data_IF_435080282793
#
_entry.id   IF_435080282793
#
_cell.length_a   1.000
_cell.length_b   1.000
_cell.length_c   1.000
_cell.angle_alpha   90.00
_cell.angle_beta   90.00
_cell.angle_gamma   90.00
#
_symmetry.space_group_name_H-M   'P 1'
#
loop_
_entity.id
_entity.type
_entity.pdbx_description
1 polymer ?
#
# COMPACT_ATOMS: atom_id res chain seq x y z
N UNK A 1 -52.06 -29.87 -14.97
CA UNK A 1 -51.66 -28.97 -13.76
C UNK A 1 -50.90 -28.36 -14.25
N UNK A 2 -50.66 -26.99 -13.74
CA UNK A 2 -49.81 -26.06 -14.79
C UNK A 2 -48.47 -25.99 -14.17
N UNK A 3 -46.89 -26.47 -14.58
CA UNK A 3 -45.85 -26.32 -14.09
C UNK A 3 -45.27 -24.95 -13.33
N UNK A 4 -44.66 -25.52 -12.07
CA UNK A 4 -44.11 -23.96 -11.52
C UNK A 4 -43.18 -23.88 -12.42
N UNK A 5 -42.95 -22.02 -12.62
CA UNK A 5 -41.60 -21.92 -12.98
C UNK A 5 -40.42 -21.95 -11.76
N UNK A 6 -39.06 -21.96 -12.35
CA UNK A 6 -37.94 -21.50 -12.19
C UNK A 6 -37.55 -20.83 -10.82
N UNK A 7 -37.26 -20.88 -9.65
CA UNK A 7 -36.90 -19.13 -9.14
C UNK A 7 -35.69 -19.09 -10.23
N UNK A 8 -35.96 -17.34 -10.49
CA UNK A 8 -35.24 -16.89 -10.93
C UNK A 8 -33.89 -16.27 -10.22
N UNK A 9 -32.70 -16.85 -10.62
CA UNK A 9 -31.44 -16.84 -10.34
C UNK A 9 -30.92 -15.01 -10.01
N UNK A 10 -31.34 -14.91 -8.88
CA UNK A 10 -31.15 -13.16 -8.46
C UNK A 10 -29.73 -13.42 -7.92
N UNK A 11 -29.08 -12.21 -8.71
CA UNK A 11 -27.46 -12.40 -8.91
C UNK A 11 -27.03 -11.48 -7.51
N UNK A 12 -26.11 -12.14 -6.38
CA UNK A 12 -26.11 -11.83 -4.83
C UNK A 12 -25.79 -10.30 -4.88
N UNK A 13 -26.50 -9.34 -4.33
CA UNK A 13 -26.24 -7.64 -4.12
C UNK A 13 -24.96 -8.10 -4.02
N UNK A 14 -23.75 -7.00 -4.53
CA UNK A 14 -22.06 -6.87 -3.54
C UNK A 14 -23.01 -6.12 -2.46
N UNK A 15 -21.69 -6.94 -1.59
CA UNK A 15 -21.86 -6.40 -0.26
C UNK A 15 -21.32 -4.71 -0.17
N UNK A 16 -21.81 -3.96 0.64
CA UNK A 16 -21.21 -2.67 0.59
C UNK A 16 -19.82 -2.55 1.10
N UNK A 17 -18.73 -2.09 0.44
CA UNK A 17 -17.02 -2.04 0.70
C UNK A 17 -16.71 -1.99 2.46
N UNK A 18 -15.97 -2.55 3.28
CA UNK A 18 -15.81 -1.88 3.82
C UNK A 18 -15.52 -0.54 3.65
N UNK A 19 -16.25 -0.12 3.91
CA UNK A 19 -15.58 1.95 3.93
C UNK A 19 -14.55 1.84 5.16
N UNK A 20 -13.34 2.11 5.20
CA UNK A 20 -12.07 2.40 6.03
C UNK A 20 -12.89 3.69 6.83
N UNK A 21 -12.74 3.39 8.28
CA UNK A 21 -12.60 3.77 9.45
C UNK A 21 -11.95 5.02 9.80
N UNK A 22 -10.50 4.50 9.09
CA UNK A 22 -9.11 4.88 9.52
C UNK A 22 -8.40 5.58 8.33
N UNK A 23 -7.76 6.50 8.30
CA UNK A 23 -6.35 7.23 7.72
C UNK A 23 -4.86 6.98 8.04
N UNK A 24 -3.96 7.60 7.43
CA UNK A 24 -3.03 7.59 8.12
C UNK A 24 -2.64 9.52 8.44
N UNK A 25 -2.36 9.31 8.96
CA UNK A 25 -1.56 11.30 9.59
C UNK A 25 0.00 11.21 9.22
N UNK A 26 0.72 12.11 9.67
CA UNK A 26 2.76 12.62 10.01
C UNK A 26 2.06 12.52 11.47
N UNK A 27 3.21 11.22 11.52
CA UNK A 27 3.81 11.49 13.33
C UNK A 27 4.85 12.42 13.51
N UNK A 28 5.38 12.26 14.59
CA UNK A 28 7.17 12.52 14.74
C UNK A 28 7.98 12.13 13.54
N UNK A 29 9.12 13.32 13.18
CA UNK A 29 10.58 13.08 12.50
C UNK A 29 11.08 12.00 13.54
N UNK A 30 11.43 10.85 12.73
CA UNK A 30 12.92 10.04 12.73
C UNK A 30 13.63 9.82 12.04
N UNK A 31 14.71 10.31 12.48
CA UNK A 31 16.06 9.39 11.46
C UNK A 31 15.54 8.22 10.76
N UNK A 32 16.45 8.56 9.47
CA UNK A 32 15.85 7.46 8.65
C UNK A 32 16.42 7.50 7.47
N UNK A 33 17.87 6.84 7.52
CA UNK A 33 18.91 7.30 6.23
C UNK A 33 18.65 6.30 5.19
N UNK A 34 18.69 6.78 3.79
CA UNK A 34 18.73 6.30 3.13
C UNK A 34 19.72 6.39 1.74
N UNK A 35 20.20 5.41 0.66
CA UNK A 35 20.83 5.88 -0.31
C UNK A 35 20.10 5.37 -1.78
N UNK A 36 20.58 6.38 -2.56
CA UNK A 36 19.78 6.18 -3.86
C UNK A 36 20.85 5.23 -4.85
N UNK A 37 20.04 3.99 -5.01
CA UNK A 37 20.89 2.84 -5.97
C UNK A 37 20.25 2.89 -7.17
N UNK A 38 21.13 2.84 -8.00
CA UNK A 38 21.46 2.57 -9.58
C UNK A 38 20.18 0.57 -10.06
N UNK A 39 19.12 0.74 -10.40
CA UNK A 39 18.48 -0.05 -10.61
C UNK A 39 17.76 -0.49 -11.48
N UNK A 40 17.38 -1.29 -11.79
CA UNK A 40 16.16 -1.63 -13.49
C UNK A 40 15.38 -3.00 -13.46
N UNK A 41 14.91 -2.30 -13.38
CA UNK A 41 13.59 -3.53 -13.50
C UNK A 41 13.41 -4.54 -14.59
N UNK A 42 13.65 -5.72 -14.27
CA UNK A 42 14.17 -6.75 -14.90
C UNK A 42 12.68 -7.23 -16.17
N UNK A 43 11.53 -7.07 -15.68
CA UNK A 43 10.31 -6.75 -16.56
C UNK A 43 9.41 -5.50 -16.15
N UNK A 44 9.78 -4.40 -16.92
CA UNK A 44 9.13 -2.89 -16.28
C UNK A 44 7.75 -3.03 -16.34
N UNK A 45 7.11 -3.54 -17.21
CA UNK A 45 5.60 -3.51 -17.71
C UNK A 45 5.05 -4.67 -16.90
N UNK A 46 5.91 -5.39 -15.89
CA UNK A 46 5.01 -6.52 -15.62
C UNK A 46 5.67 -7.08 -13.98
N UNK A 47 4.82 -6.76 -13.17
CA UNK A 47 5.04 -6.59 -11.99
C UNK A 47 4.66 -7.97 -11.39
N UNK A 48 5.18 -8.45 -10.86
CA UNK A 48 5.41 -9.82 -9.71
C UNK A 48 3.91 -9.94 -9.03
N UNK A 49 4.09 -8.79 -7.88
CA UNK A 49 3.07 -8.95 -7.35
C UNK A 49 2.43 -7.42 -7.18
N UNK A 50 1.29 -7.03 -7.21
CA UNK A 50 0.17 -6.24 -6.69
C UNK A 50 -0.74 -6.41 -5.48
N UNK A 51 -0.63 -6.30 -4.47
CA UNK A 51 -0.92 -6.40 -3.25
C UNK A 51 -1.90 -4.93 -2.35
N UNK A 52 -2.80 -5.07 -2.02
CA UNK A 52 -3.88 -3.60 -1.47
C UNK A 52 -4.35 -4.32 -0.41
N UNK A 53 -3.82 -3.32 0.78
CA UNK A 53 -4.39 -3.60 2.18
C UNK A 53 -5.54 -2.82 2.48
N UNK A 54 -6.95 -2.96 2.97
CA UNK A 54 -7.61 -1.38 3.43
C UNK A 54 -7.39 -1.42 4.99
N UNK A 55 -7.52 -0.95 5.56
CA UNK A 55 -7.09 -0.42 7.15
C UNK A 55 -8.16 0.02 7.57
N UNK A 56 -8.60 -0.05 9.04
CA UNK A 56 -9.87 -0.07 9.71
C UNK A 56 -9.40 -0.41 11.12
N UNK A 57 -11.09 0.09 11.95
CA UNK A 57 -11.12 -0.15 13.44
C UNK A 57 -10.90 -1.30 13.25
N UNK A 58 -10.64 -2.72 14.31
CA UNK A 58 -10.75 -4.07 14.29
C UNK A 58 -12.70 -4.59 14.24
N UNK A 59 -12.99 -3.33 14.99
CA UNK A 59 -14.58 -3.71 15.32
C UNK A 59 -15.47 -3.81 13.73
N UNK A 60 -15.43 -2.57 13.48
CA UNK A 60 -15.91 -2.50 11.86
C UNK A 60 -15.51 -3.57 10.70
N UNK A 61 -14.25 -4.11 10.85
CA UNK A 61 -13.73 -5.22 10.27
C UNK A 61 -14.33 -6.58 10.39
N UNK A 62 -14.55 -6.59 11.60
CA UNK A 62 -15.35 -8.15 12.34
C UNK A 62 -16.78 -7.90 11.95
N UNK A 63 -17.48 -6.54 11.89
CA UNK A 63 -18.98 -6.62 11.74
C UNK A 63 -18.78 -6.77 9.98
N UNK A 64 -18.42 -6.23 9.10
CA UNK A 64 -18.40 -6.47 7.70
C UNK A 64 -18.22 -7.39 7.40
N UNK A 65 -16.94 -8.20 7.63
CA UNK A 65 -16.58 -9.86 7.31
C UNK A 65 -17.27 -10.92 8.43
N UNK A 66 -17.71 -10.53 9.23
CA UNK A 66 -18.60 -11.78 10.23
C UNK A 66 -17.67 -12.37 10.51
N UNK A 67 -17.74 -13.00 11.60
CA UNK A 67 -17.37 -14.41 12.44
C UNK A 67 -16.32 -15.47 12.02
N UNK A 68 -16.15 -15.19 10.57
CA UNK A 68 -15.10 -16.29 9.77
C UNK A 68 -14.49 -15.97 9.28
N UNK A 69 -14.31 -14.44 9.69
CA UNK A 69 -13.20 -13.95 9.02
C UNK A 69 -12.01 -14.81 8.88
N UNK A 70 -10.84 -15.01 8.37
CA UNK A 70 -9.51 -15.46 8.26
C UNK A 70 -8.67 -14.65 8.95
N UNK A 71 -7.56 -15.10 9.76
CA UNK A 71 -6.53 -13.69 10.49
C UNK A 71 -5.53 -14.34 9.93
N UNK A 72 -4.71 -13.65 9.77
CA UNK A 72 -3.09 -14.15 9.11
C UNK A 72 -2.15 -13.04 9.50
N UNK A 73 -1.27 -12.81 9.48
CA UNK A 73 0.12 -11.65 10.11
C UNK A 73 1.07 -11.21 8.86
N UNK A 74 0.70 -11.47 8.42
CA UNK A 74 1.44 -11.71 7.00
C UNK A 74 0.86 -11.92 5.74
N UNK A 75 1.16 -11.46 4.53
CA UNK A 75 0.99 -11.54 3.15
C UNK A 75 2.13 -12.00 2.48
N UNK A 76 2.02 -12.85 1.46
CA UNK A 76 2.55 -13.46 0.84
C UNK A 76 2.94 -13.23 -0.62
N UNK A 77 3.78 -12.53 -1.39
CA UNK A 77 4.05 -11.92 -2.03
C UNK A 77 4.73 -12.72 -3.39
N UNK A 78 4.98 -12.82 -4.47
CA UNK A 78 5.42 -13.16 -5.60
C UNK A 78 5.76 -15.17 -5.00
N UNK A 79 5.04 -15.48 -5.00
CA UNK A 79 5.06 -16.87 -4.53
C UNK A 79 5.61 -17.49 -2.95
N UNK A 80 5.41 -16.39 -1.90
CA UNK A 80 5.77 -16.34 -0.80
C UNK A 80 7.44 -15.92 -1.13
N UNK A 81 8.43 -15.38 -2.10
CA UNK A 81 9.74 -14.96 -2.41
C UNK A 81 9.49 -13.77 -1.36
N UNK A 82 8.58 -13.10 -1.03
CA UNK A 82 8.50 -11.47 -0.43
C UNK A 82 6.88 -11.50 0.76
N UNK A 83 7.82 -11.54 1.89
CA UNK A 83 6.66 -11.51 3.05
C UNK A 83 6.35 -10.24 3.29
N UNK A 84 5.36 -9.36 3.35
CA UNK A 84 4.81 -8.30 3.66
C UNK A 84 3.62 -8.54 5.06
N UNK A 85 4.00 -7.30 6.44
CA UNK A 85 3.26 -7.20 7.17
C UNK A 85 3.26 -6.42 7.49
N UNK A 86 2.21 -5.53 7.96
CA UNK A 86 1.97 -4.03 9.31
C UNK A 86 2.46 -4.62 10.43
N UNK A 87 3.22 -3.81 10.92
CA UNK A 87 3.89 -3.90 12.52
C UNK A 87 3.41 -2.31 13.64
N UNK A 88 3.13 -2.25 14.58
CA UNK A 88 3.10 -1.65 15.33
C UNK A 88 4.57 -0.84 16.15
N UNK A 89 4.06 -0.06 16.68
CA UNK A 89 5.50 0.35 17.37
C UNK A 89 6.26 -0.30 18.42
N UNK A 90 5.77 -1.44 18.43
CA UNK A 90 6.39 -2.53 19.21
C UNK A 90 7.26 -3.45 18.78
N UNK A 91 7.06 -3.15 17.20
CA UNK A 91 7.24 -4.31 16.53
C UNK A 91 6.32 -5.83 16.29
N UNK A 92 5.32 -5.82 16.82
CA UNK A 92 4.43 -6.43 16.57
C UNK A 92 3.33 -6.68 15.50
N UNK A 93 3.36 -7.49 15.05
CA UNK A 93 2.39 -7.67 13.86
C UNK A 93 0.96 -7.68 14.25
N UNK A 94 0.74 -6.35 12.95
CA UNK A 94 -0.95 -6.06 12.72
C UNK A 94 -1.54 -7.36 12.35
N UNK A 95 -2.60 -7.76 12.96
CA UNK A 95 -3.71 -9.01 12.29
C UNK A 95 -4.20 -8.46 11.19
N UNK A 96 -4.19 -9.42 10.05
CA UNK A 96 -4.90 -8.87 8.97
C UNK A 96 -5.73 -9.94 8.77
N UNK A 97 -6.71 -9.41 8.17
CA UNK A 97 -8.54 -10.25 8.24
C UNK A 97 -8.55 -10.10 6.39
N UNK A 98 -9.17 -11.38 6.17
CA UNK A 98 -9.96 -11.77 4.73
C UNK A 98 -11.24 -12.38 4.98
N UNK A 99 -11.88 -12.10 4.11
CA UNK A 99 -13.35 -13.11 3.90
C UNK A 99 -12.61 -14.14 3.18
N UNK A 100 -13.29 -15.47 4.12
CA UNK A 100 -13.10 -16.81 3.01
C UNK A 100 -13.94 -16.85 1.63
N UNK A 101 -12.75 -17.41 0.78
CA UNK A 101 -13.74 -18.11 -0.66
C UNK A 101 -13.96 -16.53 -1.24
N UNK A 102 -13.37 -15.17 -0.61
CA UNK A 102 -13.97 -13.88 -1.41
C UNK A 102 -12.08 -13.57 -2.60
N UNK A 103 -12.72 -12.85 -3.55
CA UNK A 103 -11.49 -12.18 -3.95
C UNK A 103 -10.34 -11.64 -2.70
N UNK A 104 -9.43 -11.44 -3.04
CA UNK A 104 -8.02 -11.00 -1.98
C UNK A 104 -8.51 -9.67 -1.51
N UNK A 105 -9.35 -9.22 -0.63
CA UNK A 105 -9.32 -8.54 0.17
C UNK A 105 -9.25 -8.61 0.94
N UNK A 106 -7.94 -7.87 1.77
CA UNK A 106 -7.25 -7.97 3.05
C UNK A 106 -7.37 -6.73 3.51
N UNK A 107 -7.82 -6.82 5.08
CA UNK A 107 -8.07 -5.31 5.71
C UNK A 107 -7.17 -5.72 6.96
N UNK A 108 -6.47 -4.63 7.46
CA UNK A 108 -5.21 -4.42 8.44
C UNK A 108 -6.51 -4.00 10.03
N UNK A 109 -6.14 -4.59 11.04
CA UNK A 109 -7.02 -3.44 12.20
C UNK A 109 -5.77 -2.86 12.25
N UNK A 110 -6.31 -1.22 12.62
CA UNK A 110 -5.44 -0.35 13.24
C UNK A 110 -6.08 0.16 14.66
N UNK A 111 -5.96 1.15 15.53
CA UNK A 111 -6.38 2.24 16.20
C UNK A 111 -5.97 3.46 16.25
N UNK A 112 -6.39 4.25 16.48
CA UNK A 112 -6.07 5.77 16.28
C UNK A 112 -5.48 5.93 17.14
N UNK A 113 -4.34 6.79 16.15
CA UNK A 113 -2.87 7.33 17.17
C UNK A 113 -2.22 6.43 17.22
N UNK A 114 -1.99 5.00 16.86
CA UNK A 114 -1.15 4.03 17.11
C UNK A 114 -0.21 4.24 16.24
N UNK A 115 1.02 3.94 15.74
CA UNK A 115 2.47 4.08 15.18
C UNK A 115 2.38 2.93 14.40
N UNK A 116 2.47 3.04 13.13
CA UNK A 116 2.57 1.68 13.11
C UNK A 116 3.80 1.38 11.69
N UNK A 117 4.02 0.54 10.73
CA UNK A 117 5.34 0.00 10.00
C UNK A 117 4.94 -0.49 9.04
N UNK A 118 5.31 -0.79 7.64
CA UNK A 118 5.53 -1.32 6.68
C UNK A 118 6.67 -2.07 6.56
N UNK A 119 6.47 -3.59 6.79
CA UNK A 119 7.76 -4.63 7.17
C UNK A 119 7.70 -6.01 5.79
N UNK A 120 8.97 -5.81 4.74
CA UNK A 120 9.23 -6.69 3.90
C UNK A 120 9.83 -7.57 4.10
N UNK A 121 10.17 -9.09 4.14
CA UNK A 121 11.02 -9.44 4.35
C UNK A 121 11.30 -10.29 2.70
N UNK A 122 12.51 -10.32 2.83
CA UNK A 122 12.87 -10.98 1.02
C UNK A 122 13.59 -12.18 1.47
N UNK A 123 12.51 -13.53 1.22
CA UNK A 123 13.10 -14.67 1.88
C UNK A 123 13.89 -15.54 0.07
N UNK A 124 14.05 -14.77 -0.89
CA UNK A 124 15.06 -14.94 -1.87
C UNK A 124 16.28 -14.56 -2.41
N UNK A 125 16.75 -14.66 -3.03
CA UNK A 125 18.26 -14.68 -3.67
C UNK A 125 18.28 -13.37 -4.61
N UNK A 126 17.07 -12.77 -5.13
CA UNK A 126 16.48 -11.59 -6.04
C UNK A 126 16.94 -10.49 -5.37
N UNK A 127 17.12 -9.30 -5.98
CA UNK A 127 16.55 -7.87 -5.60
C UNK A 127 15.28 -7.37 -5.78
N UNK A 128 14.45 -7.01 -5.45
CA UNK A 128 13.45 -6.35 -5.64
C UNK A 128 12.90 -4.78 -5.42
N UNK A 129 12.55 -4.26 -5.87
CA UNK A 129 11.85 -2.84 -5.92
C UNK A 129 10.40 -3.27 -5.76
N UNK A 130 10.06 -2.12 -4.20
CA UNK A 130 9.04 -1.95 -3.64
C UNK A 130 8.36 -0.51 -3.51
N UNK A 131 7.80 -0.33 -5.11
CA UNK A 131 6.72 0.77 -4.66
C UNK A 131 5.67 0.61 -3.86
N UNK A 132 5.68 1.59 -2.56
CA UNK A 132 4.36 1.78 -2.01
C UNK A 132 3.99 2.57 -1.71
N UNK A 133 2.62 2.84 -1.29
CA UNK A 133 1.57 3.75 -1.32
C UNK A 133 0.54 3.80 0.09
N UNK A 134 0.22 5.09 0.88
CA UNK A 134 -0.27 4.88 1.75
C UNK A 134 -1.15 6.12 1.45
N UNK A 135 -2.76 5.48 1.84
CA UNK A 135 -4.29 6.83 1.27
C UNK A 135 -3.92 7.13 -0.21
N UNK A 136 -3.74 6.55 -0.63
CA UNK A 136 -3.01 6.79 -2.33
C UNK A 136 -1.83 7.74 -2.64
N UNK A 137 -1.10 7.90 -1.43
CA UNK A 137 -0.05 9.13 -2.09
C UNK A 137 1.65 8.02 -1.82
N UNK A 138 2.36 8.34 -2.25
CA UNK A 138 3.36 7.47 -2.87
C UNK A 138 4.37 8.10 -1.34
N UNK A 139 4.61 7.03 -0.61
CA UNK A 139 5.50 7.07 0.84
C UNK A 139 6.86 7.86 0.47
N UNK A 140 7.28 8.09 -0.69
CA UNK A 140 8.65 8.78 -1.09
C UNK A 140 8.45 10.42 -0.74
N UNK A 141 7.62 10.17 -2.00
CA UNK A 141 6.87 11.89 -2.90
C UNK A 141 6.19 12.59 -2.32
N UNK A 142 5.36 11.43 -1.82
CA UNK A 142 3.85 12.14 -1.17
C UNK A 142 3.19 12.76 -2.42
N UNK A 143 3.12 12.23 -3.17
CA UNK A 143 2.60 12.93 -4.89
C UNK A 143 1.67 11.59 -4.77
N UNK A 144 0.36 11.72 -5.71
CA UNK A 144 -0.05 10.72 -6.05
C UNK A 144 0.74 9.38 -6.55
N UNK A 145 0.28 8.18 -5.55
CA UNK A 145 0.76 6.74 -6.72
C UNK A 145 1.00 6.83 -7.94
N UNK A 146 1.94 5.98 -7.93
CA UNK A 146 1.96 5.55 -9.64
C UNK A 146 2.90 4.04 -9.95
N UNK A 147 2.22 3.37 -10.14
CA UNK A 147 3.07 1.15 -10.29
C UNK A 147 4.90 2.30 -11.26
N UNK A 148 4.72 3.39 -12.03
CA UNK A 148 5.62 3.95 -12.31
C UNK A 148 6.74 4.77 -11.66
N UNK A 149 6.42 4.89 -10.46
CA UNK A 149 7.44 5.61 -9.48
C UNK A 149 8.69 4.89 -9.14
N UNK A 150 9.34 5.76 -8.60
CA UNK A 150 10.76 4.50 -7.92
C UNK A 150 10.05 4.19 -6.46
N UNK A 151 11.17 3.65 -5.94
CA UNK A 151 10.40 2.67 -4.81
C UNK A 151 12.02 1.94 -3.97
N UNK A 152 11.55 1.72 -3.03
CA UNK A 152 12.62 0.73 -2.35
C UNK A 152 13.44 -0.01 -2.25
N UNK A 153 14.98 0.04 -2.50
CA UNK A 153 15.69 -1.37 -2.92
C UNK A 153 14.94 -2.45 -1.91
N UNK A 154 14.77 -3.85 -2.10
CA UNK A 154 14.66 -4.80 -0.90
C UNK A 154 15.81 -5.87 -1.80
N UNK A 155 16.92 -5.75 -0.77
CA UNK A 155 18.24 -7.33 -0.99
C UNK A 155 17.71 -8.53 -0.78
N UNK A 156 18.49 -9.32 -1.22
CA UNK A 156 18.42 -10.51 -0.84
C UNK A 156 18.30 -10.93 0.78
N UNK A 157 17.56 -11.18 1.38
CA UNK A 157 17.40 -11.80 2.56
C UNK A 157 17.22 -10.59 3.50
N UNK A 158 16.98 -9.35 2.94
CA UNK A 158 16.88 -7.97 3.46
C UNK A 158 15.29 -7.94 4.45
N UNK A 159 15.25 -7.46 5.58
CA UNK A 159 14.39 -6.65 6.17
C UNK A 159 14.12 -5.47 5.99
N UNK A 160 13.79 -4.81 4.81
CA UNK A 160 13.11 -3.49 4.70
C UNK A 160 11.89 -3.18 5.71
N UNK A 161 12.27 -2.01 6.31
CA UNK A 161 11.24 -0.93 7.00
C UNK A 161 10.51 0.22 6.20
N UNK A 162 9.75 0.57 5.89
CA UNK A 162 9.29 1.70 5.69
C UNK A 162 8.29 2.47 6.67
N UNK A 163 8.61 3.26 7.83
CA UNK A 163 8.53 3.71 8.90
C UNK A 163 7.51 5.09 8.70
N UNK A 164 7.63 5.83 8.08
CA UNK A 164 6.40 7.08 7.67
C UNK A 164 6.81 7.20 6.19
N UNK A 165 6.48 8.23 5.94
CA UNK A 165 6.46 9.40 4.94
C UNK A 165 7.52 10.04 5.11
N UNK A 166 8.57 10.10 3.27
CA UNK A 166 9.44 10.22 3.53
C UNK A 166 10.10 12.20 3.46
N UNK A 167 10.53 12.74 4.45
CA UNK A 167 10.71 14.31 4.23
C UNK A 167 11.90 14.63 3.46
N UNK A 168 13.52 13.42 3.88
CA UNK A 168 14.50 13.55 3.17
C UNK A 168 14.99 12.37 2.86
N UNK A 169 16.16 12.80 2.54
CA UNK A 169 17.53 11.56 2.13
C UNK A 169 17.16 10.91 3.94
N UNK A 170 17.80 11.09 4.84
CA UNK A 170 17.67 11.10 6.18
C UNK A 170 16.63 10.53 7.37
N UNK A 171 15.03 11.52 7.01
CA UNK A 171 14.36 11.44 7.79
C UNK A 171 12.80 11.00 6.94
N UNK A 172 11.95 10.35 8.21
CA UNK A 172 10.67 10.35 7.57
C UNK A 172 9.87 11.42 8.74
N UNK A 173 8.49 10.96 7.89
CA UNK A 173 7.50 11.63 9.26
C UNK A 173 6.47 10.41 9.61
N UNK A 174 6.72 9.81 10.83
CA UNK A 174 6.32 8.19 10.82
C UNK A 174 4.63 7.83 10.60
N UNK A 175 4.31 6.86 10.13
CA UNK A 175 2.83 7.10 10.10
C UNK A 175 1.91 6.30 11.18
N UNK A 176 1.17 7.05 11.40
CA UNK A 176 -0.15 7.28 12.60
C UNK A 176 -1.14 7.05 12.35
N UNK A 177 -2.04 5.85 12.40
CA UNK A 177 -3.63 5.79 11.98
C UNK A 177 -4.51 6.67 12.73
N UNK A 178 -5.04 7.66 12.16
CA UNK A 178 -5.83 8.81 12.33
C UNK A 178 -6.99 8.66 12.01
N UNK A 179 -8.12 9.48 11.93
CA UNK A 179 -9.56 9.67 11.78
C UNK A 179 -9.02 10.05 10.20
N UNK A 180 -10.69 9.50 9.64
CA UNK A 180 -10.25 10.12 8.03
C UNK A 180 -10.03 11.99 7.75
N UNK A 181 -10.71 12.92 8.46
CA UNK A 181 -10.64 13.95 8.37
C UNK A 181 -9.08 14.31 8.88
N UNK A 182 -8.64 13.97 9.59
CA UNK A 182 -7.19 14.06 10.15
C UNK A 182 -5.85 13.60 9.24
N UNK A 183 -6.26 12.71 8.39
CA UNK A 183 -5.67 12.09 7.03
C UNK A 183 -4.75 13.03 6.36
N UNK A 184 -3.62 12.61 6.52
CA UNK A 184 -2.01 13.11 5.46
C UNK A 184 -3.05 13.45 3.75
N UNK A 185 -3.68 12.68 3.26
CA UNK A 185 -4.42 12.61 2.05
C UNK A 185 -5.58 13.55 2.05
N UNK A 186 -5.99 13.82 3.33
CA UNK A 186 -7.27 14.39 3.03
C UNK A 186 -6.65 16.39 3.74
N UNK A 187 -5.37 16.43 4.09
CA UNK A 187 -4.98 17.90 4.70
C UNK A 187 -3.66 18.49 3.45
N UNK A 188 -3.44 17.52 2.38
CA UNK A 188 -2.44 17.92 1.43
C UNK A 188 -3.09 18.02 -0.23
N UNK A 189 -2.36 19.10 -1.16
CA UNK A 189 -3.16 19.27 -2.09
C UNK A 189 -3.21 17.70 -3.41
N UNK A 190 -1.88 17.36 -3.20
CA UNK A 190 -1.77 15.91 -3.57
C UNK A 190 -2.55 14.98 -3.71
N UNK A 191 -3.12 15.14 -2.09
CA UNK A 191 -4.46 13.66 -1.46
C UNK A 191 -5.74 13.67 -1.85
N UNK A 192 -6.33 13.10 -1.93
CA UNK A 192 -7.36 12.63 -2.21
C UNK A 192 -8.51 11.59 -1.08
N UNK A 193 -9.09 12.37 -0.91
CA UNK A 193 -9.92 11.69 0.67
C UNK A 193 -10.61 10.05 0.27
N UNK A 194 -10.82 9.76 -1.06
CA UNK A 194 -11.91 8.46 -1.88
C UNK A 194 -10.89 7.50 -1.41
N UNK A 195 -9.37 7.44 -1.46
CA UNK A 195 -8.02 6.51 -1.62
C UNK A 195 -7.83 6.59 -0.26
N UNK A 196 -8.39 7.41 0.95
CA UNK A 196 -7.89 7.16 2.46
C UNK A 196 -8.19 5.76 2.93
N UNK A 197 -7.22 5.46 3.76
CA UNK A 197 -7.62 4.14 4.39
C UNK A 197 -7.14 2.72 3.31
N UNK A 198 -6.55 2.82 3.03
CA UNK A 198 -5.72 1.96 1.85
C UNK A 198 -4.30 2.11 2.23
N UNK A 199 -3.57 0.91 1.73
CA UNK A 199 -2.16 0.72 1.29
C UNK A 199 -1.89 -0.26 0.27
N UNK A 200 -1.25 0.42 -0.62
CA UNK A 200 -0.79 -0.64 -1.58
C UNK A 200 0.91 -0.91 -1.65
N UNK A 201 1.00 -2.05 -2.01
CA UNK A 201 2.51 -2.35 -2.50
C UNK A 201 2.60 -2.76 -4.50
N UNK A 202 3.48 -2.83 -4.62
CA UNK A 202 4.21 -3.15 -5.80
C UNK A 202 4.64 -3.35 -5.99
N UNK A 203 5.18 -4.84 -6.23
CA UNK A 203 6.99 -5.80 -6.46
C UNK A 203 7.49 -5.71 -7.60
N UNK A 204 8.88 -5.37 -7.90
CA UNK A 204 9.17 -5.57 -9.13
C UNK A 204 10.38 -5.95 -9.01
N UNK A 205 10.62 -7.28 -10.11
CA UNK A 205 11.92 -8.14 -9.22
C UNK A 205 12.85 -7.14 -10.38
N UNK A 206 14.21 -6.77 -9.80
CA UNK A 206 14.99 -5.94 -10.33
C UNK A 206 16.92 -6.48 -10.44
N UNK A 207 17.51 -5.69 -11.36
CA UNK A 207 18.91 -5.78 -11.35
C UNK A 207 20.00 -4.37 -11.05
N UNK A 208 20.81 -4.76 -10.03
CA UNK A 208 21.43 -3.82 -10.13
C UNK A 208 22.25 -3.12 -11.03
N UNK A 209 22.10 -1.92 -11.66
CA UNK A 209 22.93 -1.61 -12.77
C UNK A 209 24.24 -1.07 -12.26
N UNK A 210 25.12 -2.16 -12.48
CA UNK A 210 26.27 -1.79 -12.44
C UNK A 210 26.48 -0.15 -12.96
N UNK A 211 27.65 0.48 -11.73
CA UNK A 211 27.23 2.28 -12.16
C UNK A 211 26.83 2.74 -13.64
N UNK A 212 25.95 2.86 -14.24
CA UNK A 212 25.62 3.63 -15.31
C UNK A 212 24.72 2.72 -16.21
N UNK A 213 23.44 3.34 -15.61
CA UNK A 213 22.11 3.24 -16.42
C UNK A 213 20.89 4.45 -16.62
N UNK A 214 21.71 5.42 -17.19
CA UNK A 214 19.91 6.22 -17.25
C UNK A 214 18.61 5.71 -17.90
N UNK A 215 17.77 6.03 -17.13
CA UNK A 215 16.33 6.60 -17.32
C UNK A 215 15.54 5.48 -18.78
N UNK A 216 14.68 5.04 -18.24
CA UNK A 216 13.42 3.85 -18.57
C UNK A 216 12.09 3.91 -18.17
N UNK A 217 11.54 4.45 -18.50
CA UNK A 217 9.97 4.04 -19.59
C UNK A 217 8.71 3.36 -18.33
N UNK A 218 7.46 3.67 -19.13
CA UNK A 218 6.22 3.45 -18.00
C UNK A 218 5.83 2.66 -18.61
N UNK A 219 5.12 1.82 -17.89
CA UNK A 219 3.46 1.07 -18.50
C UNK A 219 2.50 0.57 -17.48
N UNK A 220 1.45 0.52 -17.68
CA UNK A 220 0.48 0.69 -16.68
C UNK A 220 -0.27 -0.41 -16.91
N UNK A 221 -1.45 -1.32 -15.53
CA UNK A 221 -2.45 -2.33 -15.42
C UNK A 221 -3.65 -2.10 -14.44
N UNK A 222 -4.89 -2.24 -14.68
CA UNK A 222 -6.07 -1.92 -14.10
C UNK A 222 -6.24 -3.08 -13.13
N UNK A 223 -7.60 -2.93 -12.06
CA UNK A 223 -8.57 -1.45 -11.68
C UNK A 223 -9.09 -2.18 -10.55
N UNK A 224 -9.52 -1.33 -9.65
CA UNK A 224 -10.17 -1.67 -8.61
C UNK A 224 -9.86 -0.39 -7.58
N UNK A 225 -10.41 -0.34 -5.91
CA UNK A 225 -10.10 0.72 -4.56
C UNK A 225 -8.60 1.69 -5.22
N UNK A 226 -7.87 2.66 -5.76
CA UNK A 226 -7.16 2.62 -6.43
C UNK A 226 -5.76 3.49 -5.66
N UNK A 227 -4.75 2.22 -5.05
CA UNK A 227 -3.98 2.52 -4.38
C UNK A 227 -2.80 3.48 -5.39
N UNK A 228 -2.71 3.27 -6.67
CA UNK A 228 -1.88 3.90 -7.29
C UNK A 228 -2.87 5.02 -8.20
N UNK A 229 -3.38 6.46 -7.84
CA UNK A 229 -3.87 6.83 -8.56
C UNK A 229 -3.27 7.77 -9.71
N UNK A 230 -2.67 8.35 -9.80
CA UNK A 230 -1.69 8.59 -10.95
C UNK A 230 -1.91 7.96 -11.99
N UNK A 231 -1.95 6.24 -11.66
CA UNK A 231 -1.83 5.50 -13.37
C UNK A 231 -3.28 6.00 -13.76
N UNK A 232 -4.82 6.64 -13.23
CA UNK A 232 -6.09 6.30 -14.03
C UNK A 232 -5.82 7.54 -14.51
N UNK A 233 -5.72 8.87 -14.88
CA UNK A 233 -5.69 10.10 -14.69
C UNK A 233 -5.19 10.28 -16.35
N UNK A 234 -4.45 9.78 -16.88
CA UNK A 234 -3.86 10.01 -18.16
C UNK A 234 -2.88 11.12 -18.48
N UNK A 235 -2.56 12.17 -17.22
CA UNK A 235 -1.61 12.86 -17.50
C UNK A 235 -0.12 12.76 -16.70
N UNK A 236 0.40 12.84 -17.47
CA UNK A 236 2.02 12.23 -16.94
C UNK A 236 2.25 13.21 -15.50
N UNK A 237 2.80 12.28 -14.68
CA UNK A 237 3.21 13.38 -13.12
C UNK A 237 4.46 14.56 -13.68
N UNK A 238 3.67 15.65 -13.69
CA UNK A 238 4.95 16.80 -13.75
C UNK A 238 5.34 17.76 -12.89
N UNK A 239 6.42 17.09 -12.56
CA UNK A 239 7.25 17.99 -11.36
C UNK A 239 7.39 17.32 -10.15
N UNK A 240 7.13 15.91 -9.95
CA UNK A 240 6.53 15.31 -8.49
C UNK A 240 8.09 16.00 -7.71
N UNK A 241 7.84 16.53 -7.00
CA UNK A 241 9.29 16.58 -5.41
C UNK A 241 9.82 15.49 -5.11
N UNK A 242 10.98 15.38 -4.84
CA UNK A 242 11.72 14.38 -4.09
C UNK A 242 11.11 13.19 -3.21
N UNK A 243 10.10 14.33 -1.96
CA UNK A 243 10.31 14.05 -0.79
C UNK A 243 8.50 14.50 -0.58
N UNK A 244 7.72 14.43 0.05
CA UNK A 244 6.62 14.44 0.51
C UNK A 244 6.80 15.46 1.82
N UNK A 245 5.70 16.45 0.68
CA UNK A 245 5.53 17.75 1.42
C UNK A 245 4.59 17.89 3.01
N UNK A 246 4.64 18.86 3.58
CA UNK A 246 3.89 18.70 5.10
C UNK A 246 2.97 19.08 4.68
N UNK A 247 1.33 18.31 5.76
CA UNK A 247 0.54 18.51 5.59
C UNK A 247 0.13 20.44 5.65
N UNK A 248 -0.93 20.81 5.23
CA UNK A 248 -1.59 22.30 5.74
C UNK A 248 -2.78 21.74 6.37
N UNK A 249 -2.59 21.55 7.76
CA UNK A 249 -3.74 21.60 8.64
C UNK A 249 -4.56 23.02 8.53
N UNK A 250 -5.82 22.69 8.18
CA UNK A 250 -6.85 23.53 8.27
C UNK A 250 -7.83 24.10 9.34
#
# INVERSE_FOLDING_TARGET
MPAQPAPANVPARPSPPVGSTLGTQWGEGRASQVQTVAAIRVTPDSQQAVATLSYSDEASIRLALGGRADQQLNLLLHDGRVEWSVRDAQNRPLPIFSAPGRKAEYHVAGRDGERYELVYVNRSQQHYEIVATVDGLDVLSGQPGSLRNRGYLLEPGETLRIDGFRKSDDEVATFRFASKSNAYASNTPAGNPRNVGVIGTALFEVRLAGASARDLGRTSVPGGQNAFPADSDGRGSGGAGRFAPPPQYR
#
